data_IF_066003961786
#
_entry.id   IF_066003961786
#
_cell.length_a   1.000
_cell.length_b   1.000
_cell.length_c   1.000
_cell.angle_alpha   90.00
_cell.angle_beta   90.00
_cell.angle_gamma   90.00
#
_symmetry.space_group_name_H-M   'P 1'
#
loop_
_entity.id
_entity.type
_entity.pdbx_description
1 polymer ?
#
# COMPACT_ATOMS: atom_id res chain seq x y z
N UNK A 1 -25.41 45.01 4.47
CA UNK A 1 -26.24 46.07 5.65
C UNK A 1 -27.27 45.49 6.38
N UNK A 2 -27.64 44.35 7.28
CA UNK A 2 -28.61 44.33 7.82
C UNK A 2 -29.03 44.86 8.76
N UNK A 3 -29.98 45.98 9.61
CA UNK A 3 -30.31 45.99 10.74
C UNK A 3 -31.28 45.67 11.10
N UNK A 4 -30.62 44.96 12.17
CA UNK A 4 -31.77 44.03 13.09
C UNK A 4 -32.27 44.70 14.30
N UNK A 5 -32.93 45.71 14.53
CA UNK A 5 -33.97 46.39 15.67
C UNK A 5 -34.27 45.28 16.79
N UNK A 6 -33.59 44.66 17.77
CA UNK A 6 -34.25 44.85 18.90
C UNK A 6 -34.68 45.89 19.96
N UNK A 7 -36.12 46.46 19.23
CA UNK A 7 -36.82 47.07 19.94
C UNK A 7 -36.98 46.56 21.83
N UNK A 8 -36.48 47.05 22.69
CA UNK A 8 -37.43 46.53 23.95
C UNK A 8 -38.46 47.53 24.04
N UNK A 9 -39.94 47.30 24.39
CA UNK A 9 -40.49 48.59 24.92
C UNK A 9 -40.31 48.87 26.41
N UNK A 10 -39.90 50.07 25.95
CA UNK A 10 -40.07 50.98 27.37
C UNK A 10 -41.28 51.28 28.14
N UNK A 11 -41.46 50.73 29.29
CA UNK A 11 -42.22 50.99 29.87
C UNK A 11 -41.64 52.33 31.25
N UNK A 12 -42.69 53.31 30.81
CA UNK A 12 -42.59 54.41 31.43
C UNK A 12 -42.80 54.62 32.99
N UNK A 13 -41.27 55.00 33.64
CA UNK A 13 -40.76 55.30 34.93
C UNK A 13 -39.91 55.82 34.95
N UNK A 14 -39.97 57.28 36.07
CA UNK A 14 -39.12 57.86 36.25
C UNK A 14 -38.21 57.96 36.67
N UNK A 15 -36.67 57.46 35.95
CA UNK A 15 -35.81 58.03 36.67
C UNK A 15 -34.77 57.99 35.93
N UNK A 16 -33.80 59.26 36.09
CA UNK A 16 -32.97 59.95 34.19
C UNK A 16 -31.53 59.51 34.22
N UNK A 17 -31.50 58.12 34.79
CA UNK A 17 -29.78 57.76 34.07
C UNK A 17 -30.16 57.98 32.80
N UNK A 18 -28.29 58.90 32.66
CA UNK A 18 -28.57 58.78 31.16
C UNK A 18 -27.39 57.93 30.79
N UNK A 19 -28.70 56.78 30.06
CA UNK A 19 -27.63 55.66 29.72
C UNK A 19 -27.68 55.97 28.21
N UNK A 20 -26.59 56.19 27.63
CA UNK A 20 -25.98 56.35 26.38
C UNK A 20 -26.55 55.11 25.48
N UNK A 21 -26.98 55.33 24.41
CA UNK A 21 -27.37 54.54 23.71
C UNK A 21 -26.23 53.74 23.02
N UNK A 22 -25.39 52.34 23.66
CA UNK A 22 -24.15 52.03 22.49
C UNK A 22 -24.85 51.46 21.60
N UNK A 23 -24.44 51.66 20.39
CA UNK A 23 -24.65 50.96 19.28
C UNK A 23 -23.51 50.64 18.78
N UNK A 24 -23.79 48.97 18.80
CA UNK A 24 -22.68 47.93 18.13
C UNK A 24 -23.54 47.66 17.09
N UNK A 25 -22.37 47.48 15.92
CA UNK A 25 -22.45 46.96 14.54
C UNK A 25 -21.48 46.37 13.64
N UNK A 26 -22.29 45.00 13.78
CA UNK A 26 -21.07 44.06 12.97
C UNK A 26 -21.35 44.53 11.24
N UNK A 27 -20.12 44.85 10.92
CA UNK A 27 -19.37 45.10 9.37
C UNK A 27 -18.52 43.85 8.94
N UNK A 28 -19.50 43.41 8.22
CA UNK A 28 -19.05 42.10 7.76
C UNK A 28 -18.18 42.96 5.88
N UNK A 29 -16.72 42.81 5.80
CA UNK A 29 -16.31 43.15 5.05
C UNK A 29 -15.98 41.73 4.06
N UNK A 30 -15.88 40.67 4.21
CA UNK A 30 -15.51 39.50 3.62
C UNK A 30 -16.92 38.52 3.92
N UNK A 31 -18.12 38.83 3.04
CA UNK A 31 -18.86 38.10 2.78
C UNK A 31 -18.29 36.62 2.47
N UNK A 32 -17.56 36.01 1.34
CA UNK A 32 -17.25 34.71 0.99
C UNK A 32 -16.34 34.19 1.93
N UNK A 33 -15.35 34.97 2.38
CA UNK A 33 -15.03 33.67 3.36
C UNK A 33 -16.01 33.81 4.82
N UNK A 34 -16.94 34.27 4.86
CA UNK A 34 -17.86 33.84 6.11
C UNK A 34 -18.73 32.51 5.73
N UNK A 35 -19.34 32.84 4.01
CA UNK A 35 -20.15 31.90 3.77
C UNK A 35 -18.85 30.46 3.88
N UNK A 36 -18.01 30.36 3.11
CA UNK A 36 -16.82 28.87 3.51
C UNK A 36 -16.79 28.32 4.62
N UNK A 37 -16.61 29.34 5.45
CA UNK A 37 -16.84 28.81 6.96
C UNK A 37 -17.46 28.49 7.57
N UNK A 38 -19.05 28.96 6.90
CA UNK A 38 -20.61 28.44 7.50
C UNK A 38 -20.35 27.29 6.82
N UNK A 39 -20.02 27.36 5.52
CA UNK A 39 -20.25 25.68 4.70
C UNK A 39 -19.15 24.72 5.68
N UNK A 40 -18.20 24.97 5.75
CA UNK A 40 -17.10 24.05 6.62
C UNK A 40 -17.69 23.57 7.74
N UNK A 41 -18.45 24.70 8.55
CA UNK A 41 -18.66 24.41 9.91
C UNK A 41 -19.99 23.28 9.72
N UNK A 42 -21.06 23.78 9.07
CA UNK A 42 -21.70 22.71 8.68
C UNK A 42 -21.06 20.93 8.43
N UNK A 43 -20.23 20.99 7.41
CA UNK A 43 -19.91 19.64 7.04
C UNK A 43 -19.07 19.08 7.95
N UNK A 44 -18.25 20.03 8.82
CA UNK A 44 -17.83 19.31 10.60
C UNK A 44 -19.47 19.06 11.33
N UNK A 45 -20.39 19.89 11.63
CA UNK A 45 -21.54 19.24 12.22
C UNK A 45 -21.93 17.95 12.06
N UNK A 46 -22.23 17.81 10.40
CA UNK A 46 -22.93 16.66 9.57
C UNK A 46 -22.19 15.17 9.65
N UNK A 47 -21.10 15.36 9.33
CA UNK A 47 -19.85 14.29 9.02
C UNK A 47 -19.71 14.62 7.64
N UNK A 48 -20.59 15.60 7.04
CA UNK A 48 -20.57 15.47 5.17
C UNK A 48 -19.43 15.82 4.61
N UNK A 49 -18.17 14.64 5.10
CA UNK A 49 -16.95 15.72 4.46
C UNK A 49 -16.95 15.28 2.81
N UNK A 50 -17.27 14.23 2.38
CA UNK A 50 -17.04 13.67 1.31
C UNK A 50 -17.87 14.80 0.17
N UNK A 51 -19.17 15.39 0.27
CA UNK A 51 -19.79 16.37 -0.31
C UNK A 51 -19.15 17.57 -0.23
N UNK A 52 -18.51 18.12 1.01
CA UNK A 52 -17.80 18.87 0.97
C UNK A 52 -16.48 18.97 0.26
N UNK A 53 -15.69 17.83 0.62
CA UNK A 53 -14.87 17.63 -0.61
C UNK A 53 -14.76 17.77 -2.40
N UNK A 54 -15.76 16.71 -2.71
CA UNK A 54 -16.22 16.83 -4.07
C UNK A 54 -16.73 18.38 -4.62
N UNK A 55 -17.15 19.36 -3.83
CA UNK A 55 -17.40 20.39 -3.97
C UNK A 55 -16.36 21.84 -4.46
N UNK A 56 -14.96 21.40 -3.56
CA UNK A 56 -14.10 21.73 -3.69
C UNK A 56 -13.16 21.42 -4.57
N UNK A 57 -13.10 19.79 -4.77
CA UNK A 57 -12.51 19.49 -5.80
C UNK A 57 -13.08 19.97 -7.75
N UNK A 58 -14.66 20.57 -7.54
CA UNK A 58 -15.37 21.32 -8.68
C UNK A 58 -15.05 22.65 -8.74
N UNK A 59 -14.67 23.25 -7.86
CA UNK A 59 -14.46 24.72 -7.61
C UNK A 59 -12.71 24.62 -7.88
N UNK A 60 -11.71 23.91 -7.67
CA UNK A 60 -10.16 24.22 -7.88
C UNK A 60 -9.87 24.36 -9.13
N UNK A 61 -9.04 25.15 -9.26
CA UNK A 61 -9.15 25.36 -10.74
C UNK A 61 -7.41 24.80 -11.45
N UNK A 62 -6.51 24.72 -10.45
CA UNK A 62 -5.12 23.51 -10.90
C UNK A 62 -5.56 21.99 -10.81
N UNK A 63 -5.25 21.19 -11.64
CA UNK A 63 -4.71 20.02 -11.51
C UNK A 63 -4.58 19.22 -10.03
N UNK A 64 -3.44 20.22 -9.28
CA UNK A 64 -2.93 20.38 -8.14
C UNK A 64 -3.59 20.23 -7.03
N UNK A 65 -4.29 20.83 -6.84
CA UNK A 65 -5.51 21.39 -5.55
C UNK A 65 -6.78 20.27 -6.34
N UNK A 66 -7.11 19.66 -7.32
CA UNK A 66 -8.15 18.66 -7.55
C UNK A 66 -7.60 17.50 -6.86
N UNK A 67 -6.38 17.19 -6.87
CA UNK A 67 -5.78 15.86 -6.83
C UNK A 67 -5.31 15.88 -5.29
N UNK A 68 -4.95 16.69 -4.21
CA UNK A 68 -5.20 17.48 -2.90
C UNK A 68 -6.34 16.72 -2.65
N UNK A 69 -7.42 17.41 -3.05
CA UNK A 69 -8.90 17.79 -2.51
C UNK A 69 -9.50 16.16 -2.62
N UNK A 70 -9.12 15.37 -3.70
CA UNK A 70 -9.17 13.45 -4.04
C UNK A 70 -8.79 13.35 -3.05
N UNK A 71 -7.16 13.09 -2.85
CA UNK A 71 -6.47 12.54 -2.03
C UNK A 71 -7.42 12.55 -0.10
N UNK A 72 -7.42 13.54 -0.41
CA UNK A 72 -8.79 14.23 0.93
C UNK A 72 -9.52 13.53 1.37
N UNK A 73 -10.60 13.57 0.21
CA UNK A 73 -11.38 12.57 0.11
C UNK A 73 -11.75 11.30 0.37
N UNK A 74 -10.92 11.00 0.04
CA UNK A 74 -10.85 9.41 0.05
C UNK A 74 -10.29 9.34 1.40
N UNK A 75 -9.75 10.34 2.56
CA UNK A 75 -9.37 9.74 3.97
C UNK A 75 -10.64 9.40 4.46
N UNK A 76 -11.68 9.96 3.76
CA UNK A 76 -13.09 10.07 4.94
C UNK A 76 -13.69 8.90 4.22
N UNK A 77 -13.27 8.27 3.14
CA UNK A 77 -14.20 6.95 2.63
C UNK A 77 -13.93 5.72 3.88
N UNK A 78 -15.17 4.64 3.34
CA UNK A 78 -14.31 3.01 3.87
C UNK A 78 -13.44 2.10 3.41
N UNK A 79 -13.46 2.68 1.63
CA UNK A 79 -12.30 1.50 0.75
C UNK A 79 -10.82 3.16 0.87
N UNK A 80 -10.12 3.64 1.61
CA UNK A 80 -9.73 4.58 1.84
C UNK A 80 -8.26 4.05 0.83
N UNK A 81 -7.74 2.73 1.21
CA UNK A 81 -6.57 2.08 0.85
C UNK A 81 -6.62 1.75 -1.14
N UNK A 82 -7.72 0.86 -1.21
CA UNK A 82 -8.14 0.90 -2.63
C UNK A 82 -8.45 2.37 -3.60
N UNK A 83 -9.19 3.02 -2.87
CA UNK A 83 -9.26 4.40 -3.87
C UNK A 83 -7.68 5.05 -3.80
N UNK A 84 -6.65 5.04 -2.90
CA UNK A 84 -5.70 5.77 -2.99
C UNK A 84 -5.01 4.98 -3.91
N UNK A 85 -4.60 4.00 -4.08
CA UNK A 85 -4.04 3.08 -5.57
C UNK A 85 -4.69 3.51 -6.62
N UNK A 86 -6.25 3.65 -6.65
CA UNK A 86 -6.47 4.68 -8.26
C UNK A 86 -6.48 5.58 -8.15
N UNK A 87 -5.64 6.29 -7.41
CA UNK A 87 -5.77 8.15 -7.46
C UNK A 87 -4.18 7.74 -8.06
N UNK A 88 -3.36 7.17 -7.56
CA UNK A 88 -1.92 6.71 -7.63
C UNK A 88 -2.01 5.93 -9.38
N UNK A 89 -2.52 5.56 -10.07
CA UNK A 89 -2.70 5.02 -10.89
C UNK A 89 -2.90 3.67 -11.05
N UNK A 90 -3.11 2.88 -10.13
CA UNK A 90 -2.62 1.28 -9.76
C UNK A 90 -3.85 0.61 -9.84
N UNK A 91 -4.32 0.61 -10.86
CA UNK A 91 -5.81 -0.09 -11.32
C UNK A 91 -5.47 -1.57 -11.54
N UNK A 92 -6.33 -2.35 -10.29
CA UNK A 92 -6.24 -3.78 -10.15
C UNK A 92 -6.49 -4.13 -12.18
N UNK A 93 -7.35 -3.56 -12.32
CA UNK A 93 -8.66 -3.87 -13.87
C UNK A 93 -7.14 -4.52 -15.05
N UNK A 94 -6.83 -2.68 -14.63
CA UNK A 94 -5.49 -2.48 -16.11
C UNK A 94 -4.10 -3.50 -15.97
N UNK A 95 -4.08 -3.92 -14.74
CA UNK A 95 -2.73 -4.92 -14.65
C UNK A 95 -2.90 -6.29 -15.10
N UNK A 96 -4.57 -6.48 -14.55
CA UNK A 96 -4.95 -8.03 -14.75
C UNK A 96 -4.95 -8.51 -16.57
N UNK A 97 -5.60 -7.09 -17.04
CA UNK A 97 -5.51 -7.10 -18.81
C UNK A 97 -4.14 -7.05 -19.32
N UNK A 98 -3.22 -6.39 -18.64
CA UNK A 98 -1.83 -6.11 -19.40
C UNK A 98 -1.19 -7.84 -18.87
N UNK A 99 -1.19 -8.71 -17.63
CA UNK A 99 -0.71 -10.19 -17.22
C UNK A 99 -1.11 -10.84 -18.33
N UNK A 100 -2.97 -10.96 -18.73
CA UNK A 100 -3.32 -11.39 -19.44
C UNK A 100 -2.53 -11.72 -20.89
N UNK A 101 -2.19 -10.93 -21.20
CA UNK A 101 -1.92 -10.13 -22.55
C UNK A 101 -0.56 -10.91 -22.36
N UNK A 102 0.72 -10.96 -21.48
CA UNK A 102 1.97 -11.23 -21.41
C UNK A 102 1.79 -12.89 -21.38
N UNK A 103 0.94 -13.51 -20.19
CA UNK A 103 1.20 -14.65 -20.15
C UNK A 103 0.60 -15.41 -21.67
N UNK A 104 -0.67 -14.86 -22.68
CA UNK A 104 -0.90 -15.54 -23.44
C UNK A 104 0.01 -15.19 -24.94
N UNK A 105 1.23 -14.49 -24.48
CA UNK A 105 2.68 -14.76 -25.85
C UNK A 105 3.69 -15.67 -25.26
N UNK A 106 3.58 -16.45 -23.62
CA UNK A 106 4.29 -17.16 -23.25
C UNK A 106 3.97 -18.98 -23.24
N UNK A 107 2.35 -19.02 -23.23
CA UNK A 107 1.66 -20.20 -23.50
C UNK A 107 1.71 -20.79 -24.86
N UNK A 108 2.57 -21.72 -25.34
CA UNK A 108 1.93 -23.00 -26.22
C UNK A 108 1.08 -23.61 -24.88
N UNK A 109 0.15 -24.96 -25.11
CA UNK A 109 -0.85 -25.28 -24.65
C UNK A 109 -0.10 -26.13 -23.34
N UNK A 110 -0.98 -26.17 -22.39
CA UNK A 110 -0.88 -26.69 -20.83
C UNK A 110 0.18 -25.72 -20.00
N UNK A 111 -0.06 -25.07 -19.13
CA UNK A 111 -0.02 -25.41 -17.59
C UNK A 111 -1.86 -24.59 -17.11
N UNK A 112 -2.53 -24.98 -17.07
CA UNK A 112 -3.77 -24.46 -16.33
C UNK A 112 -3.83 -25.45 -14.78
N UNK A 113 -3.23 -24.38 -13.78
CA UNK A 113 -3.77 -25.11 -12.46
C UNK A 113 -4.53 -24.71 -11.69
N UNK A 114 -5.48 -25.51 -11.96
CA UNK A 114 -6.96 -25.13 -11.12
C UNK A 114 -6.29 -25.50 -9.80
N UNK A 115 -7.16 -24.64 -9.31
CA UNK A 115 -7.46 -24.70 -7.49
C UNK A 115 -8.37 -25.48 -6.91
N UNK A 116 -7.93 -27.13 -7.50
CA UNK A 116 -8.60 -28.42 -6.71
C UNK A 116 -8.38 -29.16 -5.83
N UNK A 117 -8.46 -29.20 -4.21
CA UNK A 117 -8.18 -29.78 -3.69
C UNK A 117 -7.81 -31.48 -3.83
N UNK A 118 -7.00 -31.62 -4.35
CA UNK A 118 -6.76 -33.47 -5.00
C UNK A 118 -5.29 -33.40 -4.32
N UNK A 119 -5.15 -34.28 -3.47
CA UNK A 119 -4.38 -35.21 -3.37
C UNK A 119 -2.92 -35.21 -4.77
N UNK A 120 -1.97 -34.77 -5.11
CA UNK A 120 -1.41 -34.83 -6.14
C UNK A 120 -0.84 -36.15 -6.29
N UNK A 121 -1.04 -37.15 -6.94
CA UNK A 121 -0.24 -38.00 -7.53
C UNK A 121 1.12 -37.15 -8.37
N UNK A 122 2.09 -36.48 -8.01
CA UNK A 122 2.96 -35.60 -8.41
C UNK A 122 4.12 -36.25 -9.36
N UNK A 123 3.67 -38.30 -8.74
CA UNK A 123 4.92 -38.84 -9.58
C UNK A 123 4.69 -39.08 -11.47
N UNK A 124 5.98 -38.49 -12.02
CA UNK A 124 5.85 -38.91 -13.15
C UNK A 124 5.44 -40.65 -13.55
N UNK A 125 4.29 -40.09 -14.33
CA UNK A 125 4.07 -42.01 -14.74
C UNK A 125 5.40 -42.58 -15.49
N UNK A 126 6.10 -42.83 -14.84
CA UNK A 126 7.99 -42.88 -15.28
C UNK A 126 7.82 -44.55 -15.46
N UNK A 127 7.32 -45.15 -16.52
CA UNK A 127 7.91 -46.73 -17.14
C UNK A 127 9.17 -46.65 -17.33
N UNK A 128 10.46 -46.18 -16.10
CA UNK A 128 11.55 -46.41 -15.96
C UNK A 128 12.14 -46.40 -14.45
N UNK A 129 13.11 -47.03 -14.31
CA UNK A 129 13.66 -47.32 -13.36
C UNK A 129 14.38 -45.86 -13.42
N UNK A 130 14.42 -45.47 -12.19
CA UNK A 130 14.94 -44.37 -12.11
C UNK A 130 16.38 -45.07 -10.70
N UNK A 131 17.64 -44.30 -11.22
CA UNK A 131 19.40 -44.62 -10.78
C UNK A 131 19.28 -43.69 -9.86
N UNK A 132 19.26 -43.63 -8.45
CA UNK A 132 19.95 -43.11 -7.32
C UNK A 132 21.35 -43.04 -7.63
N UNK A 133 22.23 -42.51 -8.44
CA UNK A 133 23.49 -42.07 -8.48
C UNK A 133 24.03 -41.03 -7.37
N UNK A 134 24.91 -41.71 -6.80
CA UNK A 134 25.47 -41.71 -5.68
C UNK A 134 26.94 -41.24 -6.41
N UNK A 135 27.24 -40.90 -7.23
CA UNK A 135 28.31 -40.08 -7.89
C UNK A 135 29.18 -38.79 -7.03
N UNK A 136 30.35 -38.20 -7.27
CA UNK A 136 31.38 -37.45 -6.68
C UNK A 136 30.94 -36.35 -7.06
N UNK A 137 29.86 -35.77 -7.85
CA UNK A 137 29.47 -34.74 -7.61
C UNK A 137 28.35 -34.16 -7.18
N UNK A 138 28.26 -32.70 -7.57
CA UNK A 138 27.28 -32.20 -6.92
C UNK A 138 25.86 -32.77 -7.12
N UNK A 139 25.22 -33.22 -8.00
CA UNK A 139 24.10 -34.20 -7.26
C UNK A 139 24.02 -35.60 -7.09
N UNK A 140 25.29 -36.20 -6.72
CA UNK A 140 25.53 -37.47 -5.80
C UNK A 140 25.87 -36.53 -4.70
N UNK A 141 26.40 -35.50 -3.91
CA UNK A 141 26.77 -35.01 -3.08
C UNK A 141 25.00 -34.87 -2.25
N UNK A 142 24.37 -33.95 -2.79
CA UNK A 142 22.79 -33.57 -3.00
C UNK A 142 22.02 -34.63 -2.22
N UNK A 143 22.34 -35.68 -3.41
CA UNK A 143 21.53 -37.05 -3.38
C UNK A 143 22.13 -37.82 -1.92
N UNK A 144 23.01 -37.71 -1.67
CA UNK A 144 23.55 -38.12 -0.66
C UNK A 144 23.19 -37.42 0.58
N UNK A 145 22.84 -36.54 1.11
CA UNK A 145 23.00 -35.39 1.86
C UNK A 145 20.93 -35.68 2.13
N UNK A 146 20.50 -35.51 0.97
CA UNK A 146 18.96 -36.09 1.06
C UNK A 146 18.87 -37.70 1.72
N UNK A 147 19.69 -38.62 1.74
CA UNK A 147 19.72 -39.88 2.05
C UNK A 147 19.96 -39.83 3.49
N UNK A 148 20.61 -39.21 4.24
CA UNK A 148 21.39 -38.76 5.22
C UNK A 148 20.37 -37.96 5.82
N UNK A 149 18.96 -37.49 5.64
CA UNK A 149 18.02 -36.65 6.06
C UNK A 149 18.80 -34.84 6.58
N UNK A 150 20.28 -34.58 6.25
CA UNK A 150 20.39 -33.69 6.23
C UNK A 150 19.96 -32.27 5.19
N UNK A 151 19.19 -31.91 5.13
CA UNK A 151 18.69 -30.63 4.41
C UNK A 151 19.24 -29.29 4.53
N UNK A 152 19.79 -29.48 5.57
CA UNK A 152 20.61 -27.79 5.17
C UNK A 152 21.88 -28.00 4.31
N UNK A 153 22.71 -29.01 4.43
CA UNK A 153 23.84 -29.58 3.37
C UNK A 153 23.43 -29.37 2.08
N UNK A 154 22.17 -30.24 2.12
CA UNK A 154 22.21 -30.24 0.32
C UNK A 154 20.98 -29.01 -0.05
N UNK A 155 20.39 -27.64 0.57
CA UNK A 155 20.04 -26.20 0.26
C UNK A 155 21.16 -26.12 0.26
N UNK A 156 21.96 -25.79 0.98
CA UNK A 156 24.04 -24.98 0.32
C UNK A 156 24.16 -25.53 -0.53
N UNK A 157 24.60 -26.72 -1.62
CA UNK A 157 24.87 -27.15 -2.15
C UNK A 157 24.24 -26.92 -3.60
N UNK A 158 22.36 -26.90 -3.56
CA UNK A 158 21.59 -26.91 -4.70
C UNK A 158 21.77 -24.81 -4.77
N UNK A 159 21.68 -24.09 -3.55
CA UNK A 159 22.10 -22.40 -3.49
C UNK A 159 23.63 -22.50 -4.07
N UNK A 160 25.11 -23.48 -3.87
CA UNK A 160 26.16 -23.21 -4.64
C UNK A 160 25.82 -23.16 -6.09
N UNK A 161 25.00 -24.38 -6.54
CA UNK A 161 24.96 -24.62 -8.15
C UNK A 161 24.01 -24.00 -8.93
N UNK A 162 23.19 -22.80 -7.65
CA UNK A 162 22.31 -22.13 -8.98
C UNK A 162 20.82 -22.86 -8.53
N UNK A 163 20.73 -23.81 -8.71
CA UNK A 163 19.39 -24.46 -8.45
C UNK A 163 18.47 -24.39 -7.16
N UNK A 164 17.82 -22.98 -7.35
CA UNK A 164 17.24 -21.83 -6.26
C UNK A 164 16.20 -22.46 -6.77
N UNK A 165 15.30 -23.08 -7.16
CA UNK A 165 13.90 -23.69 -7.20
C UNK A 165 14.37 -24.95 -6.27
N UNK A 166 15.52 -25.97 -6.46
CA UNK A 166 15.28 -27.23 -5.45
C UNK A 166 15.17 -26.72 -4.37
N UNK A 167 16.74 -26.00 -3.74
CA UNK A 167 16.67 -25.12 -2.91
C UNK A 167 15.53 -24.94 -1.83
N UNK A 168 14.67 -24.18 -2.49
CA UNK A 168 13.34 -23.65 -1.67
C UNK A 168 12.65 -24.75 -1.38
N UNK A 169 12.35 -25.47 -2.60
CA UNK A 169 11.58 -26.65 -2.47
C UNK A 169 12.38 -27.92 -1.30
N UNK A 170 13.24 -28.00 -1.20
CA UNK A 170 14.34 -28.84 -0.02
C UNK A 170 14.20 -28.14 1.09
N UNK A 171 14.11 -26.33 1.33
CA UNK A 171 14.05 -26.03 2.63
C UNK A 171 12.85 -25.89 3.08
N UNK A 172 11.79 -25.86 2.20
CA UNK A 172 10.16 -26.02 2.49
C UNK A 172 10.26 -27.50 3.75
N UNK A 173 11.00 -28.55 2.75
CA UNK A 173 10.82 -30.00 3.83
C UNK A 173 11.53 -29.73 4.84
N UNK A 174 12.88 -29.47 4.67
CA UNK A 174 13.57 -28.99 6.39
C UNK A 174 13.34 -28.20 7.29
N UNK A 175 12.06 -27.64 6.83
CA UNK A 175 11.21 -26.55 8.11
C UNK A 175 11.61 -25.23 7.98
N UNK A 176 10.41 -24.34 8.77
CA UNK A 176 10.23 -22.75 8.86
C UNK A 176 12.13 -22.38 8.86
N UNK A 177 12.31 -22.86 10.10
CA UNK A 177 13.71 -21.89 9.95
C UNK A 177 14.81 -22.21 8.78
N UNK A 178 14.84 -23.50 8.21
CA UNK A 178 15.97 -23.71 7.03
C UNK A 178 15.40 -22.73 6.22
N UNK A 179 13.73 -22.61 5.41
CA UNK A 179 13.15 -21.83 4.72
C UNK A 179 13.48 -20.43 4.66
N UNK A 180 13.70 -19.18 6.11
CA UNK A 180 13.86 -18.59 6.31
C UNK A 180 15.60 -18.05 6.43
N UNK A 181 16.93 -19.05 6.57
CA UNK A 181 17.88 -18.91 5.78
C UNK A 181 18.18 -19.28 4.55
N UNK A 182 17.51 -20.32 3.84
CA UNK A 182 17.37 -20.27 2.54
C UNK A 182 17.11 -18.81 1.30
N UNK A 183 15.60 -18.63 2.26
CA UNK A 183 15.30 -17.35 1.36
C UNK A 183 16.09 -16.33 1.79
N UNK A 184 16.89 -16.04 2.72
CA UNK A 184 17.93 -14.87 2.87
C UNK A 184 18.90 -15.09 1.84
N UNK A 185 20.06 -16.27 2.21
CA UNK A 185 20.52 -16.38 1.24
C UNK A 185 20.18 -16.18 -0.17
N UNK A 186 19.04 -16.76 -1.00
CA UNK A 186 18.78 -16.38 -2.16
C UNK A 186 18.50 -15.14 -2.21
N UNK A 187 17.79 -14.34 -1.43
CA UNK A 187 18.31 -12.55 -1.52
C UNK A 187 18.92 -11.81 -1.57
N UNK A 188 20.11 -12.57 -1.11
CA UNK A 188 21.66 -12.26 -0.87
C UNK A 188 22.21 -12.20 -2.19
N UNK A 189 22.06 -13.66 -3.09
CA UNK A 189 22.60 -13.54 -3.91
C UNK A 189 22.07 -13.38 -5.14
N UNK A 190 20.97 -12.96 -5.60
CA UNK A 190 19.91 -12.93 -6.46
C UNK A 190 19.82 -10.99 -6.09
N UNK A 191 20.03 -10.20 -6.82
CA UNK A 191 20.18 -8.52 -7.05
C UNK A 191 19.89 -8.19 -7.94
N UNK A 192 18.20 -8.52 -8.20
CA UNK A 192 17.40 -7.87 -9.32
C UNK A 192 16.51 -6.59 -8.08
N UNK A 193 16.21 -5.48 -9.55
CA UNK A 193 15.05 -4.66 -8.51
C UNK A 193 13.68 -5.39 -8.47
N UNK A 194 13.07 -6.33 -9.15
CA UNK A 194 12.20 -7.29 -8.56
C UNK A 194 12.34 -8.25 -7.59
N UNK A 195 13.63 -8.56 -7.08
CA UNK A 195 13.78 -9.39 -6.11
C UNK A 195 13.80 -8.23 -4.92
N UNK A 196 14.46 -6.94 -5.27
CA UNK A 196 13.96 -6.09 -3.57
C UNK A 196 13.01 -6.13 -3.17
N UNK A 197 12.11 -5.58 -4.50
CA UNK A 197 10.43 -5.49 -4.09
C UNK A 197 10.37 -6.57 -3.05
N UNK A 198 10.31 -7.80 -4.08
CA UNK A 198 9.57 -9.36 -3.08
C UNK A 198 10.72 -9.73 -2.11
N UNK A 199 11.76 -9.34 -1.53
CA UNK A 199 12.80 -9.45 -0.57
C UNK A 199 11.35 -8.48 0.37
N UNK A 200 11.28 -7.48 0.13
CA UNK A 200 10.51 -6.50 1.17
C UNK A 200 9.12 -6.93 1.21
N UNK A 201 8.84 -7.50 0.43
CA UNK A 201 7.10 -8.16 0.40
C UNK A 201 7.27 -9.50 1.59
N UNK A 202 8.05 -10.22 1.16
CA UNK A 202 8.22 -11.59 1.90
C UNK A 202 8.58 -11.39 3.06
N UNK A 203 10.04 -10.60 3.69
CA UNK A 203 10.28 -10.18 4.91
C UNK A 203 9.44 -8.56 5.34
N UNK A 204 8.50 -8.61 4.94
CA UNK A 204 7.40 -7.44 6.10
C UNK A 204 8.31 -6.31 5.71
N UNK A 205 9.56 -5.96 5.32
CA UNK A 205 10.67 -4.60 5.74
C UNK A 205 10.17 -3.58 5.14
N UNK A 206 8.82 -2.93 4.90
CA UNK A 206 8.89 -1.74 4.16
C UNK A 206 9.75 -0.37 4.53
N UNK A 207 10.39 -0.85 5.56
CA UNK A 207 11.17 0.26 5.60
C UNK A 207 12.39 0.25 5.13
N UNK A 208 12.87 -0.58 4.70
CA UNK A 208 13.90 -0.35 3.97
C UNK A 208 13.88 0.41 2.62
N UNK A 209 12.57 -0.77 2.22
CA UNK A 209 12.34 -0.03 0.61
C UNK A 209 12.05 1.52 0.70
N UNK A 210 11.52 2.19 1.63
CA UNK A 210 11.15 3.92 1.64
C UNK A 210 12.58 4.44 1.79
N UNK A 211 13.67 3.71 2.46
CA UNK A 211 14.63 4.92 2.78
C UNK A 211 15.03 4.41 1.09
N UNK A 212 15.30 3.29 0.97
CA UNK A 212 16.12 3.12 -0.57
C UNK A 212 15.59 2.83 -2.03
N UNK A 213 13.86 3.77 -1.46
CA UNK A 213 13.40 4.08 -2.55
C UNK A 213 14.26 5.39 -3.92
N UNK A 214 14.04 5.16 -4.82
CA UNK A 214 14.64 6.37 -5.66
C UNK A 214 13.16 7.54 -5.75
N UNK A 215 13.90 9.02 -5.31
CA UNK A 215 12.34 10.07 -4.83
C UNK A 215 11.59 9.94 -6.31
N UNK A 216 11.91 9.36 -7.53
CA UNK A 216 10.90 9.68 -9.08
C UNK A 216 9.77 8.19 -8.69
N UNK A 217 10.53 7.25 -7.89
CA UNK A 217 9.36 5.98 -7.59
C UNK A 217 8.63 6.39 -6.63
N UNK A 218 8.34 7.58 -5.76
CA UNK A 218 7.24 7.56 -4.40
C UNK A 218 6.71 7.43 -4.46
N UNK A 219 5.63 7.26 -5.67
CA UNK A 219 4.22 6.74 -6.00
C UNK A 219 4.33 5.46 -5.92
N UNK A 220 5.23 4.85 -6.68
CA UNK A 220 5.26 2.94 -6.43
C UNK A 220 5.68 2.64 -4.85
N UNK A 221 6.40 3.11 -4.24
CA UNK A 221 6.24 2.91 -2.62
C UNK A 221 5.39 3.28 -1.98
N UNK A 222 4.83 4.10 -1.88
CA UNK A 222 3.64 4.64 -1.39
C UNK A 222 2.41 4.11 -1.49
N UNK A 223 2.10 3.08 -3.18
CA UNK A 223 1.51 2.35 -3.41
C UNK A 223 1.66 0.66 -2.56
N UNK A 224 2.68 0.10 -2.59
CA UNK A 224 3.30 -0.77 -1.66
C UNK A 224 3.61 -0.76 -0.40
N UNK A 225 3.12 0.77 0.23
CA UNK A 225 2.94 0.87 1.68
C UNK A 225 1.25 0.65 2.12
N UNK A 226 0.61 0.92 1.44
CA UNK A 226 -0.71 1.37 1.05
C UNK A 226 -1.44 -0.33 0.71
N UNK A 227 -0.61 -1.31 0.26
CA UNK A 227 -1.34 -2.71 0.03
C UNK A 227 -0.84 -3.54 0.74
N UNK A 228 0.32 -3.16 1.61
CA UNK A 228 1.17 -4.51 2.59
C UNK A 228 1.75 -4.36 3.82
N UNK A 229 1.52 -2.55 3.74
CA UNK A 229 1.58 -2.02 5.58
C UNK A 229 0.46 -1.97 6.28
N UNK A 230 0.70 -2.72 8.15
CA UNK A 230 -0.16 -3.09 8.76
C UNK A 230 -0.94 -1.39 9.02
N UNK A 231 -2.19 -1.20 9.53
CA UNK A 231 -2.66 -0.39 9.80
C UNK A 231 -1.63 0.71 11.46
N UNK A 232 -0.98 -0.31 12.03
CA UNK A 232 -0.07 0.58 13.08
C UNK A 232 1.19 1.10 12.35
N UNK A 233 1.93 0.57 11.49
CA UNK A 233 3.17 0.82 10.60
C UNK A 233 3.19 2.13 9.42
N UNK A 234 1.86 2.39 8.86
CA UNK A 234 1.42 2.51 7.75
C UNK A 234 1.65 4.68 8.14
N UNK A 235 1.50 4.78 9.12
CA UNK A 235 1.86 6.24 9.58
C UNK A 235 3.13 6.13 9.61
N UNK A 236 3.86 5.78 10.17
CA UNK A 236 5.49 6.01 10.81
C UNK A 236 5.70 5.74 9.00
N UNK A 237 5.50 5.08 8.18
CA UNK A 237 6.26 4.95 7.31
C UNK A 237 5.97 5.77 6.19
N UNK A 238 4.71 6.47 6.29
CA UNK A 238 3.69 7.74 4.95
C UNK A 238 4.94 9.10 5.93
N UNK A 239 4.91 9.06 6.83
CA UNK A 239 6.02 10.02 7.86
C UNK A 239 7.26 9.79 7.23
N UNK A 240 7.95 8.46 7.27
CA UNK A 240 9.43 8.44 6.80
C UNK A 240 9.42 8.80 5.42
N UNK A 241 8.22 8.52 4.46
CA UNK A 241 8.67 8.97 3.08
C UNK A 241 8.05 10.53 2.81
N UNK A 242 7.63 10.98 3.35
CA UNK A 242 7.18 12.16 3.72
C UNK A 242 8.21 13.45 3.75
N UNK A 243 9.13 12.77 4.73
CA UNK A 243 10.24 13.43 5.79
C UNK A 243 11.72 13.33 4.43
N UNK A 244 11.54 12.34 3.46
CA UNK A 244 12.51 12.03 2.67
C UNK A 244 11.97 12.80 1.91
N UNK A 245 10.81 12.88 1.28
CA UNK A 245 10.06 13.97 0.15
C UNK A 245 10.53 15.60 -0.02
N UNK A 246 10.60 15.93 1.42
CA UNK A 246 10.64 17.11 2.01
C UNK A 246 12.44 18.06 1.91
N UNK A 247 13.13 16.46 2.28
CA UNK A 247 14.55 17.05 2.42
C UNK A 247 15.00 17.21 0.85
N UNK A 248 14.59 17.21 0.09
CA UNK A 248 14.97 16.81 -1.13
C UNK A 248 14.47 17.79 -2.53
#
# INVERSE_FOLDING_TARGET
VTFESVAVPLQQGAEQQRRQPVFISQVVTEKDFLNRSAQLQHAVQSQGFIGYCQKKIEASQTEFEKNVWSFLKVNFEEDSRGKYLELLGYRKEDLGQKIALALNKVDGPDVRIKEEKQECDFLPSAGGTFNISVSGDIDGLITRALLTGNFESAVDLCLHDNRMADAIILAIAGGQELLAQTQKKYFAKSQSKITRLITAVVMKNWREIVESCDLKNWREALAAVLTYAKPDEFSALCDLLGTRLERE
#
